data_IF_505242022426
#
_entry.id   IF_505242022426
#
_cell.length_a   1.000
_cell.length_b   1.000
_cell.length_c   1.000
_cell.angle_alpha   90.00
_cell.angle_beta   90.00
_cell.angle_gamma   90.00
#
_symmetry.space_group_name_H-M   'P 1'
#
loop_
_entity.id
_entity.type
_entity.pdbx_description
1 polymer ?
#
# COMPACT_ATOMS: atom_id res chain seq x y z
N UNK A 1 -24.88 25.24 -5.78
CA UNK A 1 -23.77 24.44 -6.06
C UNK A 1 -23.47 23.92 -6.92
N UNK A 2 -22.44 24.35 -7.97
CA UNK A 2 -22.12 23.70 -8.77
C UNK A 2 -21.43 22.41 -8.81
N UNK A 3 -22.14 21.69 -8.81
CA UNK A 3 -20.99 19.88 -9.49
C UNK A 3 -19.89 20.54 -10.40
N UNK A 4 -18.80 20.82 -9.80
CA UNK A 4 -17.95 20.85 -11.35
C UNK A 4 -17.17 19.36 -11.10
N UNK A 5 -17.46 18.38 -12.61
CA UNK A 5 -16.70 17.39 -12.57
C UNK A 5 -15.91 17.67 -13.30
N UNK A 6 -14.33 17.63 -12.38
CA UNK A 6 -12.87 17.90 -13.16
C UNK A 6 -12.29 16.35 -13.50
N UNK A 7 -11.59 16.62 -14.11
CA UNK A 7 -10.80 14.98 -14.51
C UNK A 7 -10.45 14.53 -13.27
N UNK A 8 -10.02 15.02 -11.79
CA UNK A 8 -9.65 14.15 -10.83
C UNK A 8 -11.14 14.01 -10.41
N UNK A 9 -11.51 14.38 -10.16
CA UNK A 9 -13.33 13.21 -9.84
C UNK A 9 -12.94 12.01 -10.65
N UNK A 10 -13.23 12.12 -12.06
CA UNK A 10 -13.11 11.24 -13.04
C UNK A 10 -12.32 9.98 -12.70
N UNK A 11 -10.79 10.71 -12.60
CA UNK A 11 -9.71 9.62 -12.50
C UNK A 11 -9.71 8.89 -11.35
N UNK A 12 -10.51 9.85 -9.98
CA UNK A 12 -10.87 9.22 -8.38
C UNK A 12 -11.51 7.86 -8.35
N UNK A 13 -12.85 8.41 -9.76
CA UNK A 13 -13.88 7.50 -9.72
C UNK A 13 -13.26 5.95 -10.51
N UNK A 14 -13.09 6.06 -11.42
CA UNK A 14 -11.86 5.08 -12.52
C UNK A 14 -11.27 4.37 -11.14
N UNK A 15 -9.74 4.93 -10.28
CA UNK A 15 -9.04 4.03 -9.81
C UNK A 15 -10.02 3.26 -8.25
N UNK A 16 -11.15 4.49 -8.07
CA UNK A 16 -11.74 3.34 -6.89
C UNK A 16 -12.60 2.17 -7.51
N UNK A 17 -12.62 1.69 -8.66
CA UNK A 17 -13.52 0.78 -9.35
C UNK A 17 -11.94 -0.37 -9.48
N UNK A 18 -11.41 0.07 -10.27
CA UNK A 18 -10.12 -0.24 -11.13
C UNK A 18 -9.39 -1.36 -9.85
N UNK A 19 -8.83 -0.43 -9.27
CA UNK A 19 -7.95 -0.85 -8.03
C UNK A 19 -8.42 -2.54 -7.06
N UNK A 20 -9.82 -2.28 -6.75
CA UNK A 20 -10.27 -3.41 -5.59
C UNK A 20 -10.20 -4.54 -6.95
N UNK A 21 -10.89 -4.48 -8.65
CA UNK A 21 -10.61 -5.36 -9.31
C UNK A 21 -9.33 -6.49 -9.67
N UNK A 22 -8.09 -4.91 -9.36
CA UNK A 22 -7.00 -5.73 -9.51
C UNK A 22 -6.24 -6.21 -8.46
N UNK A 23 -6.60 -5.72 -7.27
CA UNK A 23 -6.74 -6.97 -6.09
C UNK A 23 -7.33 -7.94 -5.82
N UNK A 24 -8.04 -8.13 -6.35
CA UNK A 24 -9.33 -9.35 -6.24
C UNK A 24 -8.34 -10.17 -7.26
N UNK A 25 -7.85 -10.15 -8.20
CA UNK A 25 -7.20 -10.50 -8.94
C UNK A 25 -6.41 -11.24 -8.67
N UNK A 26 -5.19 -10.35 -8.01
CA UNK A 26 -4.29 -10.66 -7.50
C UNK A 26 -4.28 -12.00 -6.20
N UNK A 27 -5.21 -11.86 -5.70
CA UNK A 27 -5.95 -12.30 -4.35
C UNK A 27 -6.63 -13.52 -4.71
N UNK A 28 -7.18 -13.83 -5.77
CA UNK A 28 -7.55 -14.53 -6.60
C UNK A 28 -6.50 -15.53 -7.58
N UNK A 29 -6.21 -15.48 -7.91
CA UNK A 29 -5.30 -15.83 -9.07
C UNK A 29 -3.85 -16.61 -8.75
N UNK A 30 -3.06 -15.76 -7.97
CA UNK A 30 -1.52 -15.81 -7.89
C UNK A 30 -1.31 -16.37 -6.04
N UNK A 31 -1.00 -17.60 -6.51
CA UNK A 31 -1.04 -18.71 -5.62
C UNK A 31 0.37 -18.59 -4.47
N UNK A 32 1.29 -17.73 -5.35
CA UNK A 32 2.89 -18.03 -4.51
C UNK A 32 2.70 -16.71 -3.62
N UNK A 33 2.81 -17.30 -2.20
CA UNK A 33 2.84 -15.94 -1.60
C UNK A 33 3.56 -14.81 -1.55
N UNK A 34 4.76 -15.36 -2.15
CA UNK A 34 5.79 -13.82 -2.41
C UNK A 34 4.94 -13.24 -3.15
N UNK A 35 4.96 -13.56 -3.94
CA UNK A 35 4.70 -13.10 -5.66
C UNK A 35 3.54 -12.13 -5.58
N UNK A 36 2.37 -12.88 -4.77
CA UNK A 36 1.28 -12.50 -4.62
C UNK A 36 1.33 -11.06 -3.36
N UNK A 37 2.58 -10.93 -2.60
CA UNK A 37 2.90 -9.88 -1.23
C UNK A 37 3.47 -8.89 -2.46
N UNK A 38 4.39 -9.29 -3.29
CA UNK A 38 5.01 -7.77 -4.00
C UNK A 38 3.90 -7.51 -5.01
N UNK A 39 3.12 -7.73 -5.65
CA UNK A 39 1.86 -7.62 -6.21
C UNK A 39 0.85 -6.39 -5.62
N UNK A 40 0.82 -6.99 -4.29
CA UNK A 40 -0.02 -6.23 -3.36
C UNK A 40 0.40 -5.41 -2.97
N UNK A 41 1.71 -5.21 -2.81
CA UNK A 41 2.49 -3.86 -2.23
C UNK A 41 2.84 -2.62 -3.33
N UNK A 42 3.24 -3.55 -4.66
CA UNK A 42 2.89 -2.27 -5.57
C UNK A 42 1.60 -1.97 -6.09
N UNK A 43 0.17 -2.56 -5.68
CA UNK A 43 -0.76 -2.14 -6.02
C UNK A 43 -1.45 -0.91 -4.83
N UNK A 44 -0.87 -0.91 -3.41
CA UNK A 44 -0.79 -0.43 -2.41
C UNK A 44 -0.42 1.06 -2.54
N UNK A 45 0.62 0.81 -3.17
CA UNK A 45 1.18 2.21 -3.56
C UNK A 45 1.09 2.67 -4.37
N UNK A 46 0.72 2.17 -5.69
CA UNK A 46 0.28 2.74 -6.70
C UNK A 46 -1.46 3.58 -6.03
N UNK A 47 -1.57 2.64 -5.91
CA UNK A 47 -2.95 3.77 -5.11
C UNK A 47 -2.45 4.98 -4.13
N UNK A 48 -1.71 4.96 -3.35
CA UNK A 48 -1.49 5.83 -2.79
C UNK A 48 -1.44 7.32 -3.19
N UNK A 49 -0.11 6.48 -4.46
CA UNK A 49 0.22 7.40 -5.53
C UNK A 49 -0.99 8.81 -6.75
N UNK A 50 -1.57 7.32 -6.72
CA UNK A 50 -2.81 8.08 -7.90
C UNK A 50 -3.92 8.63 -7.05
N UNK A 51 -4.33 8.55 -5.51
CA UNK A 51 -5.03 9.42 -4.93
C UNK A 51 -4.40 10.78 -4.44
N UNK A 52 -3.22 11.16 -4.28
CA UNK A 52 -2.62 12.38 -3.80
C UNK A 52 -2.25 12.99 -5.65
N UNK A 53 -1.82 11.78 -6.47
CA UNK A 53 -2.48 12.60 -7.83
C UNK A 53 -3.77 13.47 -8.26
N UNK A 54 -4.87 12.45 -8.35
CA UNK A 54 -6.00 12.64 -8.12
C UNK A 54 -6.26 14.00 -6.91
N UNK A 55 -5.77 14.30 -5.91
CA UNK A 55 -6.11 15.30 -4.93
C UNK A 55 -4.82 15.87 -4.78
N UNK A 56 -4.03 16.60 -5.68
CA UNK A 56 -3.32 17.31 -5.38
C UNK A 56 -2.98 18.29 -4.29
N UNK A 57 -2.16 18.07 -2.95
CA UNK A 57 -2.11 19.33 -2.27
C UNK A 57 -1.44 20.37 -2.44
N UNK A 58 -1.41 21.60 -1.91
CA UNK A 58 -0.72 22.99 -1.74
C UNK A 58 0.67 22.62 -2.31
N UNK A 59 1.15 21.64 -1.92
CA UNK A 59 2.87 21.12 -2.15
C UNK A 59 3.15 20.05 -3.23
N UNK A 60 2.27 19.63 -3.84
CA UNK A 60 2.20 18.21 -4.59
C UNK A 60 3.63 18.72 -5.22
N UNK A 61 4.89 18.32 -5.74
CA UNK A 61 5.83 17.87 -6.51
C UNK A 61 5.35 16.52 -7.26
N UNK A 62 4.78 15.78 -8.63
CA UNK A 62 4.67 14.57 -8.96
C UNK A 62 5.83 14.03 -8.98
N UNK A 63 7.36 14.44 -9.31
CA UNK A 63 8.11 13.66 -9.23
C UNK A 63 8.93 13.32 -7.71
N UNK A 64 9.09 14.20 -6.77
CA UNK A 64 8.93 13.67 -5.34
C UNK A 64 7.68 12.66 -4.58
N UNK A 65 6.81 12.64 -5.33
CA UNK A 65 5.64 11.74 -5.02
C UNK A 65 5.94 10.76 -5.14
N UNK A 66 6.64 10.44 -6.63
CA UNK A 66 6.82 9.28 -7.38
C UNK A 66 8.39 8.33 -6.87
N UNK A 67 9.13 9.42 -6.86
CA UNK A 67 10.28 9.10 -5.85
C UNK A 67 9.81 8.39 -4.63
N UNK A 68 9.32 8.91 -3.84
CA UNK A 68 9.23 8.37 -2.38
C UNK A 68 7.75 7.07 -2.36
N UNK A 69 7.17 6.86 -3.60
CA UNK A 69 6.61 5.52 -3.96
C UNK A 69 7.48 4.68 -4.19
N UNK A 70 8.40 5.01 -4.89
CA UNK A 70 9.50 3.92 -5.26
C UNK A 70 9.86 3.34 -3.97
N UNK A 71 10.41 4.40 -3.21
CA UNK A 71 11.29 4.04 -2.08
C UNK A 71 10.72 3.38 -0.89
N UNK A 72 9.00 3.54 -1.06
CA UNK A 72 8.08 3.05 0.12
C UNK A 72 7.53 1.50 -0.51
N UNK A 73 7.70 1.53 -1.52
CA UNK A 73 7.80 -0.26 -2.45
C UNK A 73 8.67 -0.79 -1.99
N UNK A 74 9.79 -0.07 -2.33
CA UNK A 74 11.28 -0.49 -1.83
C UNK A 74 11.43 -1.51 -0.74
N UNK A 75 10.98 -0.54 0.23
CA UNK A 75 11.15 -0.41 1.69
C UNK A 75 10.07 -1.91 2.39
N UNK A 76 8.48 -1.45 1.61
CA UNK A 76 7.96 -2.30 2.13
C UNK A 76 8.41 -3.98 1.48
N UNK A 77 8.91 -4.16 0.06
CA UNK A 77 9.34 -5.35 -0.36
C UNK A 77 10.49 -5.92 0.43
N UNK A 78 11.14 -5.43 0.52
CA UNK A 78 12.43 -5.73 1.45
C UNK A 78 12.04 -5.69 3.07
N UNK A 79 11.17 -5.03 3.65
CA UNK A 79 10.53 -5.58 5.52
C UNK A 79 9.88 -6.44 4.67
N UNK A 80 8.85 -6.95 3.93
CA UNK A 80 8.48 -8.32 3.79
C UNK A 80 9.01 -9.15 3.37
N UNK A 81 10.17 -9.43 2.90
CA UNK A 81 11.12 -10.67 2.58
C UNK A 81 11.71 -10.76 4.13
N UNK A 82 11.96 -9.65 5.01
CA UNK A 82 12.93 -9.62 6.24
C UNK A 82 14.20 -8.99 6.25
N UNK A 83 14.57 -8.22 5.63
CA UNK A 83 15.14 -7.12 5.91
C UNK A 83 15.74 -7.06 7.64
N UNK A 84 14.42 -6.82 8.47
CA UNK A 84 14.59 -6.77 9.42
C UNK A 84 14.91 -7.73 10.66
N UNK A 85 15.23 -9.10 10.03
CA UNK A 85 15.42 -10.01 10.65
C UNK A 85 16.67 -10.09 11.46
N UNK A 86 17.90 -9.83 10.82
CA UNK A 86 19.05 -9.82 11.40
C UNK A 86 18.87 -8.74 12.50
N UNK A 87 18.22 -7.64 12.81
CA UNK A 87 18.35 -6.29 13.94
C UNK A 87 17.23 -6.91 14.79
N UNK A 88 16.76 -7.95 15.07
CA UNK A 88 15.73 -8.40 16.20
C UNK A 88 14.77 -7.24 16.16
N UNK A 89 14.30 -6.12 15.59
CA UNK A 89 13.62 -5.44 15.60
C UNK A 89 11.88 -5.98 15.63
N UNK A 90 11.70 -6.74 14.40
CA UNK A 90 10.49 -7.74 14.29
C UNK A 90 9.73 -8.42 15.15
N UNK A 91 11.09 -9.09 16.36
CA UNK A 91 10.80 -9.96 17.36
C UNK A 91 10.72 -8.95 18.54
N UNK A 92 11.33 -7.84 18.62
CA UNK A 92 11.10 -7.02 19.92
C UNK A 92 9.49 -6.59 19.75
N UNK A 93 9.04 -6.65 18.72
CA UNK A 93 7.91 -5.80 18.35
C UNK A 93 7.03 -6.86 18.55
N UNK A 94 7.03 -7.84 18.34
CA UNK A 94 5.88 -8.90 18.63
C UNK A 94 5.59 -9.24 20.08
N UNK A 95 6.69 -9.49 20.67
CA UNK A 95 6.74 -9.29 22.29
C UNK A 95 6.55 -8.33 23.35
N UNK A 96 6.66 -6.81 22.47
CA UNK A 96 5.99 -5.85 23.37
C UNK A 96 4.37 -5.57 23.07
N UNK A 97 4.40 -6.21 21.58
CA UNK A 97 2.71 -5.38 21.06
C UNK A 97 1.77 -6.52 21.24
N UNK A 98 2.11 -7.95 21.01
CA UNK A 98 1.51 -9.11 20.88
C UNK A 98 1.47 -9.84 22.27
N UNK A 99 0.59 -9.53 23.41
CA UNK A 99 0.78 -10.26 24.79
C UNK A 99 -0.94 -11.03 24.20
N UNK A 100 -0.18 -11.90 24.53
CA UNK A 100 -1.67 -13.01 24.53
C UNK A 100 -2.46 -12.86 25.56
N UNK A 101 -3.48 -12.41 25.03
CA UNK A 101 -4.77 -12.33 26.43
C UNK A 101 -5.06 -14.04 27.13
N UNK A 102 -5.13 -14.17 28.26
CA UNK A 102 -4.81 -15.38 28.61
C UNK A 102 -6.40 -15.89 28.11
N UNK A 103 -6.19 -17.22 27.57
CA UNK A 103 -7.56 -18.00 27.08
C UNK A 103 -7.83 -18.47 28.41
N UNK A 104 -8.80 -18.01 29.03
CA UNK A 104 -9.64 -18.21 30.73
C UNK A 104 -9.65 -20.17 30.30
N UNK A 105 -9.41 -20.57 31.23
CA UNK A 105 -9.79 -21.26 32.23
C UNK A 105 -10.94 -21.81 32.64
#
# INVERSE_FOLDING_TARGET
>A
MDVNLDAAYWLGLVISVVLPVLVGLVTTRVTHAGVKAVLLLFLSTLNGFLVELASPGPDFEPATAAVLALVSFATGVLTHFGLWKPTGVTAAAQDTLVKDAPRGA
#
